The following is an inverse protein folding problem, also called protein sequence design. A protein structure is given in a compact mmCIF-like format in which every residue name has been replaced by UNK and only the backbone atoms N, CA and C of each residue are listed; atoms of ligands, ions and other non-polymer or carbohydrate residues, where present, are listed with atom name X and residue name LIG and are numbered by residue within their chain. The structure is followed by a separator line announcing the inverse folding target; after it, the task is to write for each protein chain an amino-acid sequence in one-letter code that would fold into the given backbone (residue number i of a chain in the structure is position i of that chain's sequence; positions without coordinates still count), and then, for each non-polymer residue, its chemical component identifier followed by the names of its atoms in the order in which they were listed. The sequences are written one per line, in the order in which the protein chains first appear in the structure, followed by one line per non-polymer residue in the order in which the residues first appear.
data_IF_407118209501
#
_entry.id   IF_407118209501
#
_cell.length_a   1.000
_cell.length_b   1.000
_cell.length_c   1.000
_cell.angle_alpha   90.00
_cell.angle_beta   90.00
_cell.angle_gamma   90.00
#
_symmetry.space_group_name_H-M   'P 1'
#
loop_
_entity.id
_entity.type
_entity.pdbx_description
1 polymer ?
#
# COMPACT_ATOMS: atom_id res chain seq x y z
N UNK A 1 3.12 5.04 21.75
CA UNK A 1 2.51 3.82 21.86
C UNK A 1 2.52 2.86 22.52
N UNK A 2 1.92 2.03 22.92
CA UNK A 2 1.86 0.61 24.14
C UNK A 2 2.55 -0.31 23.16
N UNK A 3 2.89 -1.30 23.61
CA UNK A 3 3.00 -2.57 23.00
C UNK A 3 1.67 -3.33 22.52
N UNK A 4 0.72 -3.49 23.23
CA UNK A 4 -0.67 -4.01 22.73
C UNK A 4 -1.16 -3.10 21.92
N UNK A 5 -1.39 -1.66 21.65
CA UNK A 5 -1.22 -0.91 20.68
C UNK A 5 -0.43 -1.06 19.06
N UNK A 6 0.54 -0.88 18.98
CA UNK A 6 1.30 -1.66 18.42
C UNK A 6 0.82 -2.78 17.79
N UNK A 7 1.24 -3.96 18.54
CA UNK A 7 0.32 -5.50 18.19
C UNK A 7 -1.00 -5.04 17.59
N UNK A 8 -2.07 -4.30 17.85
CA UNK A 8 -3.65 -4.01 17.20
C UNK A 8 -3.34 -3.85 15.37
N UNK A 9 -2.39 -2.84 15.85
CA UNK A 9 -1.85 -2.42 14.54
C UNK A 9 -1.48 -3.49 13.48
N UNK A 10 -0.15 -4.10 13.35
CA UNK A 10 0.05 -5.09 13.53
C UNK A 10 -1.07 -5.94 12.69
N UNK A 11 -1.90 -6.77 14.07
CA UNK A 11 -2.82 -7.75 13.18
C UNK A 11 -3.95 -7.04 12.06
N UNK A 12 -3.99 -5.75 12.33
CA UNK A 12 -5.19 -4.95 11.26
C UNK A 12 -4.33 -4.80 9.81
N UNK A 13 -2.33 -3.93 9.56
CA UNK A 13 -2.65 -4.54 9.19
C UNK A 13 -2.51 -5.53 7.79
N UNK A 14 -1.93 -6.85 8.78
CA UNK A 14 -1.69 -7.77 8.23
C UNK A 14 -2.87 -8.68 7.71
N UNK A 15 -4.11 -8.16 8.11
CA UNK A 15 -5.23 -8.72 7.31
C UNK A 15 -5.64 -7.90 5.67
N UNK A 16 -5.65 -6.23 6.61
CA UNK A 16 -5.54 -6.15 5.05
C UNK A 16 -4.89 -5.89 3.91
N UNK A 17 -3.34 -6.90 4.19
CA UNK A 17 -2.41 -6.87 3.01
C UNK A 17 -2.78 -7.90 2.96
N UNK A 18 -3.28 -8.91 3.50
CA UNK A 18 -3.39 -10.77 3.06
C UNK A 18 -4.40 -10.92 2.17
N UNK A 19 -5.55 -9.66 2.21
CA UNK A 19 -6.35 -9.44 1.19
C UNK A 19 -6.18 -8.28 0.36
N UNK A 20 -5.47 -7.56 0.11
CA UNK A 20 -4.88 -6.79 -0.93
C UNK A 20 -3.99 -7.56 -1.89
N UNK A 21 -2.99 -8.83 -1.16
CA UNK A 21 -2.48 -9.62 -1.80
C UNK A 21 -3.35 -10.51 -2.80
N UNK A 22 -4.41 -10.90 -2.30
CA UNK A 22 -5.22 -12.14 -2.91
C UNK A 22 -5.98 -11.52 -3.47
N UNK A 23 -6.78 -10.30 -3.87
CA UNK A 23 -7.52 -9.56 -4.35
C UNK A 23 -6.61 -9.53 -5.66
N UNK A 24 -5.19 -8.97 -5.77
CA UNK A 24 -4.56 -8.21 -6.74
C UNK A 24 -3.92 -9.81 -7.46
N UNK A 25 -3.08 -10.44 -6.52
CA UNK A 25 -3.14 -11.97 -7.79
C UNK A 25 -4.00 -12.53 -8.36
N UNK A 26 -5.62 -12.82 -7.60
CA UNK A 26 -6.67 -13.02 -8.21
C UNK A 26 -6.88 -12.50 -9.64
N UNK A 27 -6.23 -11.07 -9.52
CA UNK A 27 -6.58 -10.11 -10.76
C UNK A 27 -5.61 -10.55 -12.09
N UNK A 28 -4.49 -10.15 -11.27
CA UNK A 28 -3.09 -10.47 -11.98
C UNK A 28 -3.06 -11.90 -12.91
N UNK A 29 -3.48 -12.80 -11.98
CA UNK A 29 -3.46 -14.47 -12.84
C UNK A 29 -4.56 -14.42 -13.73
N UNK A 30 -6.01 -13.64 -13.83
CA UNK A 30 -6.22 -13.79 -14.92
C UNK A 30 -6.75 -12.98 -16.12
N UNK A 31 -5.84 -12.11 -16.17
CA UNK A 31 -6.06 -10.51 -17.23
C UNK A 31 -4.82 -10.97 -17.70
N UNK A 32 -5.45 -10.11 -19.14
CA UNK A 32 -4.21 -9.92 -20.35
C UNK A 32 -4.13 -9.01 -20.51
N UNK A 33 -2.99 -8.31 -21.36
CA UNK A 33 -3.86 -7.23 -22.58
C UNK A 33 -4.40 -7.51 -23.38
N UNK A 34 -4.33 -8.13 -24.24
CA UNK A 34 -5.68 -8.66 -24.97
C UNK A 34 -7.51 -8.75 -24.25
N UNK A 35 -7.14 -9.10 -23.20
CA UNK A 35 -8.71 -8.95 -22.25
C UNK A 35 -8.74 -7.85 -21.98
N UNK A 36 -8.12 -6.64 -21.60
CA UNK A 36 -8.14 -5.35 -21.09
C UNK A 36 -8.31 -4.98 -22.72
N UNK A 37 -7.92 -4.99 -23.55
CA UNK A 37 -8.53 -4.24 -24.80
C UNK A 37 -9.96 -4.46 -25.02
N UNK A 38 -10.46 -5.65 -24.94
CA UNK A 38 -11.60 -5.38 -25.32
C UNK A 38 -12.52 -4.62 -24.34
N UNK A 39 -12.54 -4.53 -23.10
CA UNK A 39 -13.09 -3.83 -22.31
C UNK A 39 -13.49 -2.64 -22.31
N UNK A 40 -13.87 -1.39 -21.75
CA UNK A 40 -14.13 -0.41 -21.68
C UNK A 40 -13.00 0.63 -21.31
N UNK A 41 -12.67 1.69 -21.98
CA UNK A 41 -11.42 2.58 -21.62
C UNK A 41 -10.62 3.16 -22.23
N UNK A 42 -9.80 3.67 -22.39
CA UNK A 42 -8.67 3.98 -23.47
C UNK A 42 -8.30 3.38 -24.31
N UNK A 43 -8.15 2.18 -24.85
CA UNK A 43 -7.42 1.38 -25.51
C UNK A 43 -5.95 1.15 -26.10
N UNK A 44 -5.56 1.99 -24.84
CA UNK A 44 -3.72 2.23 -24.89
C UNK A 44 -3.01 1.17 -24.73
N UNK A 45 -2.42 0.39 -25.52
CA UNK A 45 -1.99 -0.73 -24.94
C UNK A 45 -0.74 -0.53 -24.31
N UNK A 46 0.23 0.44 -24.69
CA UNK A 46 0.84 0.84 -23.53
C UNK A 46 1.01 0.95 -22.54
N UNK A 47 -0.37 2.03 -22.18
CA UNK A 47 -0.79 2.36 -20.92
C UNK A 47 -1.24 1.01 -19.98
N UNK A 48 -2.20 -0.09 -20.69
CA UNK A 48 -2.53 -1.19 -20.39
C UNK A 48 -1.17 -1.62 -19.48
N UNK A 49 -0.37 -2.12 -20.25
CA UNK A 49 0.70 -2.52 -19.53
C UNK A 49 1.84 -1.82 -18.69
N UNK A 50 1.51 -0.65 -18.64
CA UNK A 50 2.46 -0.17 -17.47
C UNK A 50 1.13 -0.11 -16.14
N UNK A 51 0.04 -0.18 -16.26
CA UNK A 51 -0.53 -0.13 -15.36
C UNK A 51 -0.55 -1.63 -14.89
N UNK A 52 -0.60 -2.76 -15.16
CA UNK A 52 -0.28 -4.43 -15.24
C UNK A 52 1.30 -4.41 -14.31
N UNK A 53 1.88 -3.45 -14.86
CA UNK A 53 4.02 -3.36 -14.38
C UNK A 53 3.19 -2.90 -13.01
N UNK A 54 2.49 -1.36 -12.70
CA UNK A 54 2.48 -1.12 -11.63
C UNK A 54 2.14 -1.90 -10.76
N UNK A 55 1.00 -2.66 -11.02
CA UNK A 55 0.18 -3.57 -10.20
C UNK A 55 0.77 -4.53 -9.46
N UNK A 56 1.91 -5.32 -10.16
CA UNK A 56 2.47 -6.23 -10.08
C UNK A 56 3.84 -5.82 -9.32
N UNK A 57 4.35 -4.56 -8.90
CA UNK A 57 5.48 -4.29 -8.13
C UNK A 57 4.85 -3.80 -6.72
N UNK A 58 3.29 -3.66 -6.85
CA UNK A 58 2.44 -3.20 -5.54
C UNK A 58 2.41 -4.52 -5.11
N UNK A 59 1.82 -5.48 -5.83
CA UNK A 59 1.47 -6.70 -5.16
C UNK A 59 2.74 -7.60 -4.15
N UNK A 60 4.08 -7.54 -5.10
CA UNK A 60 5.32 -8.04 -4.34
C UNK A 60 5.35 -7.19 -3.20
N UNK A 61 5.49 -5.79 -3.10
CA UNK A 61 5.75 -5.31 -1.85
C UNK A 61 4.55 -5.46 -0.62
N UNK A 62 3.32 -5.73 -1.04
CA UNK A 62 2.49 -6.21 -0.29
C UNK A 62 2.86 -7.37 0.24
N UNK A 63 2.91 -8.37 -0.12
CA UNK A 63 3.60 -9.59 0.08
C UNK A 63 4.97 -9.87 0.84
N UNK A 64 5.97 -8.98 0.63
CA UNK A 64 6.91 -9.01 1.59
C UNK A 64 6.34 -8.41 2.73
N UNK A 65 5.87 -7.33 2.67
CA UNK A 65 5.28 -6.69 3.89
C UNK A 65 4.42 -7.52 4.56
N UNK A 66 3.35 -8.59 4.19
CA UNK A 66 2.56 -9.30 4.55
C UNK A 66 3.45 -10.57 5.69
N UNK A 67 4.38 -10.73 4.90
CA UNK A 67 5.39 -12.14 5.54
C UNK A 67 6.02 -11.26 6.18
N UNK A 68 6.45 -10.48 6.81
CA UNK A 68 7.16 -9.58 7.54
C UNK A 68 6.38 -9.20 8.79
N UNK A 69 5.15 -8.90 8.54
CA UNK A 69 3.91 -8.58 9.62
C UNK A 69 3.79 -10.12 10.12
N UNK A 70 3.89 -11.31 9.82
CA UNK A 70 3.55 -12.56 10.17
C UNK A 70 4.15 -12.95 10.97
N UNK A 71 5.85 -12.99 10.42
CA UNK A 71 6.97 -13.60 10.92
C UNK A 71 6.98 -12.98 12.60
N UNK A 72 7.06 -11.57 12.68
CA UNK A 72 7.07 -10.67 14.11
C UNK A 72 5.69 -10.83 15.25
N UNK A 73 4.39 -11.19 14.24
CA UNK A 73 3.47 -11.45 15.43
C UNK A 73 3.47 -13.35 15.69
N UNK A 74 4.17 -13.67 14.97
CA UNK A 74 4.34 -15.71 15.17
C UNK A 74 5.45 -15.66 16.07
N UNK A 75 6.66 -14.22 16.26
CA UNK A 75 7.48 -14.58 17.55
C UNK A 75 6.93 -14.67 18.71
N UNK A 76 8.14 -15.87 19.45
CA UNK A 76 7.55 -15.97 21.01
C UNK A 76 7.55 -14.88 21.87
N UNK A 77 8.39 -13.87 21.43
CA UNK A 77 8.18 -12.65 21.88
C UNK A 77 7.95 -11.27 21.44
N UNK A 78 6.90 -10.73 21.19
CA UNK A 78 6.63 -9.24 20.69
C UNK A 78 7.76 -8.58 20.35
N UNK A 79 8.56 -8.51 19.80
CA UNK A 79 9.86 -6.80 19.78
C UNK A 79 8.68 -5.87 18.75
N UNK A 80 8.73 -5.23 19.61
CA UNK A 80 7.94 -4.07 19.56
C UNK A 80 8.62 -3.27 18.54
N UNK A 81 10.33 -3.10 18.66
CA UNK A 81 11.19 -2.04 18.00
C UNK A 81 11.02 -2.33 16.22
N UNK A 82 11.11 -3.72 16.42
CA UNK A 82 10.80 -4.41 14.80
C UNK A 82 9.30 -4.18 14.71
N UNK A 83 8.55 -4.23 15.35
CA UNK A 83 7.11 -4.31 14.56
C UNK A 83 7.11 -2.75 14.20
N UNK A 84 7.60 -1.49 15.08
CA UNK A 84 7.44 -0.26 14.79
C UNK A 84 7.96 -0.18 13.22
N UNK A 85 9.05 -0.26 13.13
CA UNK A 85 10.08 -0.09 12.15
C UNK A 85 9.80 -0.59 10.98
N UNK A 86 8.97 -2.10 10.91
CA UNK A 86 8.23 -2.91 10.09
C UNK A 86 6.96 -2.07 9.43
N UNK A 87 6.35 -1.69 10.01
CA UNK A 87 5.14 -0.60 9.82
C UNK A 87 5.59 0.71 9.28
N UNK A 88 6.66 1.52 9.80
CA UNK A 88 6.71 2.32 9.25
C UNK A 88 7.43 2.14 7.59
N UNK A 89 8.14 1.04 7.25
CA UNK A 89 8.15 0.26 6.27
C UNK A 89 6.96 0.15 4.92
N UNK A 90 6.22 -0.53 5.71
CA UNK A 90 4.90 -0.85 4.95
C UNK A 90 4.25 0.64 4.45
N UNK A 91 4.21 1.71 5.47
CA UNK A 91 3.95 3.06 4.99
C UNK A 91 4.18 3.31 3.88
N UNK A 92 5.64 3.52 3.61
CA UNK A 92 6.44 4.08 2.66
C UNK A 92 6.90 3.35 1.57
N UNK A 93 6.48 1.71 1.55
CA UNK A 93 6.94 1.16 0.80
C UNK A 93 5.24 0.57 -0.08
N UNK A 94 4.46 0.45 0.86
CA UNK A 94 3.07 0.06 0.33
C UNK A 94 2.37 1.10 -0.20
N UNK A 95 1.68 1.96 1.10
CA UNK A 95 0.85 2.97 0.91
C UNK A 95 1.24 4.37 0.03
N UNK A 96 2.37 4.58 0.12
CA UNK A 96 3.28 5.48 -0.76
C UNK A 96 2.94 5.01 -2.27
N UNK A 97 3.44 4.03 -2.27
CA UNK A 97 3.12 3.17 -4.21
C UNK A 97 1.90 3.51 -4.15
N UNK A 98 1.32 2.80 -3.54
CA UNK A 98 -0.29 2.97 -4.08
C UNK A 98 -0.52 4.22 -4.17
N UNK A 99 -0.70 5.52 -3.27
CA UNK A 99 -1.27 6.59 -3.67
C UNK A 99 -0.07 7.54 -4.91
N UNK A 100 1.02 6.78 -5.05
CA UNK A 100 2.32 7.72 -5.72
C UNK A 100 2.69 6.85 -5.90
N UNK A 101 2.22 5.81 -7.48
CA UNK A 101 3.54 5.03 -7.80
C UNK A 101 4.58 5.88 -8.92
N UNK A 102 5.58 4.92 -9.12
CA UNK A 102 6.38 5.23 -9.88
C UNK A 102 6.50 5.39 -11.46
N UNK A 103 6.43 6.56 -11.85
CA UNK A 103 6.12 7.23 -13.00
C UNK A 103 4.60 7.66 -13.18
N UNK A 104 3.98 7.84 -12.08
CA UNK A 104 2.69 8.48 -12.11
C UNK A 104 1.18 7.71 -13.24
N UNK A 105 1.90 6.87 -12.58
CA UNK A 105 0.49 5.87 -13.71
C UNK A 105 -0.48 5.82 -13.59
N UNK A 106 -0.86 6.63 -12.17
CA UNK A 106 -1.95 6.80 -11.56
C UNK A 106 -1.44 7.71 -10.55
N UNK A 107 -2.87 8.48 -10.13
CA UNK A 107 -2.07 9.68 -8.72
C UNK A 107 -3.21 10.13 -8.39
N UNK A 108 -2.95 10.59 -7.05
CA UNK A 108 -4.15 10.81 -5.67
C UNK A 108 -4.36 12.36 -6.26
N UNK A 109 -5.72 12.32 -6.40
CA UNK A 109 -6.52 13.67 -6.12
C UNK A 109 -6.62 14.32 -4.48
N UNK A 110 -5.68 15.24 -4.21
CA UNK A 110 -5.45 15.66 -2.92
C UNK A 110 -6.72 16.21 -2.35
N UNK A 111 -8.03 16.84 -3.34
CA UNK A 111 -8.87 17.52 -2.90
C UNK A 111 -10.14 16.04 -2.63
N UNK A 112 -9.82 14.42 -3.31
CA UNK A 112 -11.03 13.74 -2.69
C UNK A 112 -11.38 14.14 -1.66
N UNK A 113 -10.96 14.05 -0.46
CA UNK A 113 -10.99 13.94 0.89
C UNK A 113 -12.08 15.21 1.23
N UNK A 114 -12.19 16.08 0.64
CA UNK A 114 -13.65 17.06 0.58
C UNK A 114 -14.86 16.46 -0.39
N UNK A 115 -14.84 15.74 -1.26
CA UNK A 115 -15.92 15.62 -2.13
C UNK A 115 -16.20 14.47 -1.65
N UNK A 116 -15.83 13.05 -0.97
CA UNK A 116 -16.34 12.03 -1.07
C UNK A 116 -16.05 10.99 -2.26
N UNK A 117 -15.14 11.05 -3.22
CA UNK A 117 -15.00 10.91 -4.09
C UNK A 117 -13.67 9.82 -4.06
N UNK A 118 -13.51 8.94 -4.85
CA UNK A 118 -12.73 8.01 -5.23
C UNK A 118 -11.28 9.07 -5.29
N UNK A 119 -10.04 8.87 -4.56
CA UNK A 119 -9.26 9.68 -4.60
C UNK A 119 -8.30 9.42 -5.96
N UNK A 120 -8.02 8.39 -6.34
CA UNK A 120 -7.01 7.63 -7.59
C UNK A 120 -7.53 8.16 -8.70
N UNK A 121 -6.77 9.04 -9.35
CA UNK A 121 -7.15 9.48 -11.04
C UNK A 121 -5.96 9.03 -11.52
N UNK A 122 -6.50 8.95 -13.08
CA UNK A 122 -5.61 8.41 -14.20
C UNK A 122 -5.50 8.77 -15.46
N UNK A 123 -4.23 9.22 -16.24
CA UNK A 123 -3.87 10.15 -17.25
C UNK A 123 -4.37 9.40 -18.15
N UNK A 124 -4.98 7.98 -18.70
CA UNK A 124 -5.96 8.23 -19.51
C UNK A 124 -6.80 6.74 -19.06
N UNK A 125 -8.10 6.39 -19.63
CA UNK A 125 -8.86 5.91 -18.91
C UNK A 125 -8.53 4.42 -18.76
N UNK A 126 -8.66 3.60 -17.26
CA UNK A 126 -8.07 2.38 -17.41
C UNK A 126 -9.15 1.14 -18.11
N UNK A 127 -9.03 -0.41 -18.01
CA UNK A 127 -10.17 -1.20 -18.31
C UNK A 127 -10.89 -0.83 -17.29
N UNK A 128 -12.30 -1.28 -17.30
CA UNK A 128 -13.75 -1.10 -16.19
C UNK A 128 -12.94 -2.08 -15.31
N UNK A 129 -12.24 -3.45 -15.27
CA UNK A 129 -11.85 -4.49 -14.31
C UNK A 129 -10.54 -3.85 -13.46
N UNK A 130 -9.89 -3.16 -14.51
CA UNK A 130 -8.70 -2.74 -13.19
C UNK A 130 -9.29 -1.63 -12.71
N UNK A 131 -10.19 -0.62 -12.94
CA UNK A 131 -10.24 0.59 -12.03
C UNK A 131 -11.58 -0.13 -10.75
N UNK A 132 -12.50 -1.26 -11.01
CA UNK A 132 -12.79 -1.81 -9.63
C UNK A 132 -12.08 -2.40 -8.97
N UNK A 133 -11.02 -3.11 -9.52
CA UNK A 133 -10.02 -3.08 -8.32
C UNK A 133 -9.07 -2.30 -7.81
N UNK A 134 -9.06 -1.55 -8.84
CA UNK A 134 -8.53 -0.04 -7.78
C UNK A 134 -9.05 0.70 -6.65
N UNK A 135 -10.58 0.78 -6.59
CA UNK A 135 -11.82 1.33 -6.05
C UNK A 135 -11.67 0.56 -4.80
N UNK A 136 -11.47 -0.71 -4.97
CA UNK A 136 -11.37 -2.04 -3.79
C UNK A 136 -10.38 -1.84 -2.85
N UNK A 137 -9.06 -1.76 -3.54
CA UNK A 137 -7.49 -1.50 -2.69
C UNK A 137 -7.86 -0.19 -2.48
N UNK A 138 -8.13 1.32 -2.84
CA UNK A 138 -8.09 2.73 -2.21
C UNK A 138 -8.37 2.76 -0.93
N UNK A 139 -9.94 1.70 -0.79
CA UNK A 139 -10.52 1.89 0.60
C UNK A 139 -9.62 0.71 1.62
N UNK A 140 -8.78 0.03 1.18
CA UNK A 140 -8.03 -0.88 1.81
C UNK A 140 -6.39 0.01 2.36
N UNK A 141 -6.40 0.43 1.48
CA UNK A 141 -5.00 1.26 1.65
C UNK A 141 -4.88 2.51 2.64
N UNK A 142 -6.69 3.54 2.03
CA UNK A 142 -7.20 4.31 2.96
C UNK A 142 -6.72 4.11 4.25
N UNK A 143 -7.98 2.92 4.77
CA UNK A 143 -7.69 2.37 6.24
C UNK A 143 -6.85 2.29 7.08
N UNK A 144 -5.67 1.55 5.99
CA UNK A 144 -4.14 1.36 6.55
C UNK A 144 -3.36 2.53 6.78
N UNK A 145 -3.39 3.79 5.60
CA UNK A 145 -3.09 5.03 5.71
C UNK A 145 -3.13 5.51 6.96
N UNK A 146 -4.53 5.17 7.29
CA UNK A 146 -5.20 6.18 8.75
C UNK A 146 -4.67 5.74 9.68
N UNK A 147 -4.71 4.25 9.57
CA UNK A 147 -4.01 3.28 11.47
C UNK A 147 -2.48 3.56 11.28
N UNK A 148 -2.00 3.79 10.45
CA UNK A 148 -0.67 4.00 10.79
C UNK A 148 -0.23 5.80 10.39
N UNK A 149 -0.79 6.34 10.45
CA UNK A 149 -0.55 7.80 10.46
C UNK A 149 0.44 8.33 11.03
N UNK A 150 0.77 8.19 12.25
CA UNK A 150 1.43 7.73 13.76
C UNK A 150 3.20 7.85 12.53
N UNK A 151 3.27 7.01 11.40
CA UNK A 151 4.59 6.66 10.93
C UNK A 151 4.99 7.72 10.02
N UNK A 152 3.97 7.94 9.13
CA UNK A 152 4.35 9.07 8.65
C UNK A 152 5.48 10.27 9.22
N UNK A 153 4.95 10.75 10.11
CA UNK A 153 5.68 12.77 10.63
C UNK A 153 6.18 11.94 12.14
N UNK A 154 6.05 11.17 13.08
CA UNK A 154 6.38 11.36 14.82
C UNK A 154 7.21 10.32 14.57
N UNK A 155 7.04 8.58 13.72
CA UNK A 155 8.22 8.12 13.77
C UNK A 155 9.77 8.24 13.67
N UNK A 156 9.80 8.72 12.50
CA UNK A 156 10.84 9.76 11.87
C UNK A 156 11.72 10.71 12.58
N UNK A 157 10.67 11.65 13.32
CA UNK A 157 11.45 12.85 14.32
C UNK A 157 11.86 11.83 15.35
N UNK A 158 11.33 10.51 16.16
CA UNK A 158 11.67 10.14 17.16
C UNK A 158 13.20 9.33 16.77
N UNK A 159 13.17 9.00 15.47
CA UNK A 159 14.69 8.03 15.29
C UNK A 159 15.54 9.07 15.22
N UNK A 160 15.42 9.67 14.20
CA UNK A 160 17.07 11.12 14.43
C UNK A 160 17.06 11.81 15.63
N UNK A 161 15.84 11.93 16.51
CA UNK A 161 17.01 12.27 17.97
C UNK A 161 16.84 11.41 18.66
N UNK A 162 17.02 10.32 18.44
CA UNK A 162 17.59 9.15 18.95
C UNK A 162 19.06 8.64 18.54
N UNK A 163 19.50 8.54 17.11
CA UNK A 163 20.35 8.85 16.17
C UNK A 163 21.78 9.95 17.04
N UNK A 164 20.74 11.30 17.11
CA UNK A 164 22.12 12.74 17.53
C UNK A 164 22.31 12.38 19.20
N UNK A 165 21.34 11.52 19.61
CA UNK A 165 21.86 11.56 21.23
C UNK A 165 23.06 10.43 21.46
N UNK A 166 22.99 9.59 20.50
CA UNK A 166 23.66 8.29 20.20
C UNK A 166 25.20 8.37 20.05
N UNK A 167 25.68 9.67 18.79
CA UNK A 167 26.30 10.41 18.50
C UNK A 167 27.19 11.43 19.12
N UNK A 168 26.48 11.81 19.91
CA UNK A 168 26.78 12.64 21.17
C UNK A 168 27.10 12.30 22.33
N UNK A 169 27.09 10.94 22.83
CA UNK A 169 27.53 9.98 23.90
C UNK A 169 28.37 9.47 23.75
#
# INVERSE_FOLDING_TARGET
MSNQMVRAQMEEVKEILKKSVADTNDYLNQQSIGAMLLEEGSKEQEYYKLLLKALRRLEVFCDEAYDAVQIILQSETFRKPAAERTLYGIYHQCIMEFFSPKGDIWYEDSRAAYTGKDAIKYHHEPPQSFRKLIVELEKAFQQMREELAYYETDYHTKMVMKEDRRSSS
#
